data_IF_315968331378
#
_entry.id   IF_315968331378
#
_cell.length_a   1.000
_cell.length_b   1.000
_cell.length_c   1.000
_cell.angle_alpha   90.00
_cell.angle_beta   90.00
_cell.angle_gamma   90.00
#
_symmetry.space_group_name_H-M   'P 1'
#
loop_
_entity.id
_entity.type
_entity.pdbx_description
1 polymer ?
#
# COMPACT_ATOMS: atom_id res chain seq x y z
N UNK A 1 -28.54 -13.14 21.89
CA UNK A 1 -26.50 -12.73 21.62
C UNK A 1 -27.13 -12.69 20.32
N UNK A 2 -26.39 -11.22 20.05
CA UNK A 2 -26.13 -10.73 18.59
C UNK A 2 -25.34 -11.62 18.16
N UNK A 3 -25.13 -12.00 16.89
CA UNK A 3 -23.60 -13.33 16.05
C UNK A 3 -23.00 -12.00 16.31
N UNK A 4 -21.89 -12.13 16.62
CA UNK A 4 -20.31 -11.58 16.39
C UNK A 4 -19.80 -11.78 15.60
N UNK A 5 -20.17 -10.67 14.45
CA UNK A 5 -19.78 -10.49 12.89
C UNK A 5 -18.20 -10.50 13.23
N UNK A 6 -17.51 -11.52 13.43
CA UNK A 6 -15.75 -11.25 13.36
C UNK A 6 -15.58 -10.81 11.70
N UNK A 7 -15.56 -9.46 11.39
CA UNK A 7 -15.10 -9.74 10.02
C UNK A 7 -13.89 -10.30 9.99
N UNK A 8 -14.10 -10.96 8.68
CA UNK A 8 -12.97 -11.78 8.06
C UNK A 8 -11.66 -11.11 8.43
N UNK A 9 -10.43 -11.68 9.03
CA UNK A 9 -9.10 -10.92 8.83
C UNK A 9 -8.86 -11.30 7.43
N UNK A 10 -8.77 -10.32 6.88
CA UNK A 10 -8.33 -9.95 5.50
C UNK A 10 -6.66 -10.45 5.60
N UNK A 11 -6.01 -10.84 4.87
CA UNK A 11 -4.74 -11.21 4.47
C UNK A 11 -4.32 -10.43 3.37
N UNK A 12 -4.32 -9.43 3.26
CA UNK A 12 -3.39 -8.95 2.14
C UNK A 12 -1.89 -8.21 2.39
N UNK A 13 -1.18 -8.72 3.34
CA UNK A 13 0.24 -9.11 3.23
C UNK A 13 1.16 -9.60 2.59
N UNK A 14 2.13 -8.69 2.13
CA UNK A 14 2.95 -8.96 0.81
C UNK A 14 3.39 -8.12 -0.10
N UNK A 15 3.53 -8.49 -1.12
CA UNK A 15 4.46 -6.92 -1.97
C UNK A 15 3.60 -6.86 -3.11
N UNK A 16 3.49 -5.20 -3.01
CA UNK A 16 2.27 -4.31 -4.36
C UNK A 16 3.59 -3.48 -5.42
N UNK A 17 3.57 -4.27 -6.48
CA UNK A 17 4.76 -3.78 -7.73
C UNK A 17 3.92 -2.83 -8.21
N UNK A 18 3.93 -1.65 -8.62
CA UNK A 18 3.24 -1.15 -10.19
C UNK A 18 3.13 -1.80 -11.17
N UNK A 19 2.09 -1.69 -11.71
CA UNK A 19 1.76 -2.26 -12.87
C UNK A 19 2.32 -1.43 -14.46
N UNK A 20 2.74 -0.49 -14.09
CA UNK A 20 2.90 0.74 -15.08
C UNK A 20 4.65 1.13 -14.73
N UNK A 21 5.45 0.83 -15.71
CA UNK A 21 7.25 1.11 -15.37
C UNK A 21 7.89 2.73 -15.32
N UNK A 22 6.77 3.29 -15.83
CA UNK A 22 6.60 4.48 -16.07
C UNK A 22 6.99 5.26 -14.78
N UNK A 23 6.44 4.64 -13.19
CA UNK A 23 6.52 5.23 -12.49
C UNK A 23 7.64 6.10 -11.54
N UNK A 24 9.16 5.46 -12.32
CA UNK A 24 10.10 5.85 -11.38
C UNK A 24 10.53 7.82 -11.57
N UNK A 25 9.39 7.97 -12.29
CA UNK A 25 9.18 9.01 -12.36
C UNK A 25 8.75 10.05 -10.95
N UNK A 26 8.19 9.43 -9.94
CA UNK A 26 7.81 10.16 -8.73
C UNK A 26 8.54 9.44 -7.75
N UNK A 27 9.26 8.76 -7.91
CA UNK A 27 10.66 7.65 -7.06
C UNK A 27 10.15 6.94 -5.89
N UNK A 28 8.72 6.08 -6.53
CA UNK A 28 8.42 5.25 -6.11
C UNK A 28 9.06 3.68 -6.79
N UNK A 29 9.62 3.03 -6.16
CA UNK A 29 9.59 1.25 -6.49
C UNK A 29 8.15 0.49 -6.43
N UNK A 30 7.89 -0.06 -5.15
CA UNK A 30 6.89 -0.87 -4.55
C UNK A 30 6.64 -0.58 -2.89
N UNK A 31 6.04 -1.41 -2.54
CA UNK A 31 5.38 -1.25 -1.01
C UNK A 31 5.33 -2.80 -0.79
N UNK A 32 5.12 -2.79 0.64
CA UNK A 32 5.30 -4.38 1.17
C UNK A 32 4.25 -3.84 2.44
N UNK A 33 2.71 -4.67 2.74
CA UNK A 33 2.52 -4.95 4.09
C UNK A 33 2.40 -6.35 4.63
N UNK A 34 2.91 -5.44 5.86
CA UNK A 34 3.86 -6.63 7.22
C UNK A 34 2.89 -6.94 7.66
N UNK A 35 1.77 -6.03 8.24
CA UNK A 35 0.81 -7.10 8.98
C UNK A 35 -0.41 -7.04 8.56
N UNK A 36 -1.45 -8.11 8.83
CA UNK A 36 -2.93 -8.28 9.09
C UNK A 36 -3.69 -6.68 9.26
N UNK A 37 -4.53 -6.58 8.92
CA UNK A 37 -5.68 -5.58 9.20
C UNK A 37 -5.65 -6.05 10.51
N UNK A 38 -5.71 -5.40 11.68
CA UNK A 38 -5.84 -5.58 13.01
C UNK A 38 -7.68 -5.43 12.90
N UNK A 39 -7.75 -6.50 13.49
CA UNK A 39 -9.31 -7.26 13.28
C UNK A 39 -10.28 -5.68 13.82
N UNK A 40 -9.86 -5.08 15.02
CA UNK A 40 -10.54 -3.75 15.71
C UNK A 40 -10.40 -2.52 15.11
N UNK A 41 -9.14 -2.19 14.79
CA UNK A 41 -8.54 -0.99 14.49
C UNK A 41 -8.74 -0.43 12.32
N UNK A 42 -8.33 -1.89 12.06
CA UNK A 42 -8.08 -1.81 10.58
C UNK A 42 -6.40 -1.55 10.26
N UNK A 43 -5.71 -1.30 11.49
CA UNK A 43 -4.43 -0.47 11.54
C UNK A 43 -3.81 -1.85 10.82
N UNK A 44 -2.98 -1.17 9.22
CA UNK A 44 -1.95 -1.61 8.95
C UNK A 44 -0.23 -1.51 8.87
N UNK A 45 0.57 -2.02 8.98
CA UNK A 45 2.23 -1.61 8.90
C UNK A 45 2.52 -2.06 7.53
N UNK A 46 3.82 -1.35 6.97
CA UNK A 46 4.75 -1.81 6.27
C UNK A 46 6.04 -0.96 5.70
N UNK A 47 5.95 -1.35 4.79
CA UNK A 47 7.62 -0.30 4.05
C UNK A 47 7.26 0.22 2.74
N UNK A 48 7.74 1.60 2.38
CA UNK A 48 7.77 1.84 0.87
C UNK A 48 8.61 2.07 0.72
N UNK A 49 9.16 0.89 -0.50
CA UNK A 49 10.53 1.27 -1.08
C UNK A 49 10.37 2.53 -2.14
N UNK A 50 11.36 3.41 -1.94
CA UNK A 50 11.73 4.71 -3.08
C UNK A 50 13.14 4.29 -3.49
N UNK A 51 13.33 4.75 -4.95
CA UNK A 51 14.11 5.07 -5.65
C UNK A 51 14.32 6.56 -5.49
N UNK A 52 16.13 6.70 -5.07
CA UNK A 52 17.21 7.66 -4.54
C UNK A 52 18.39 7.60 -5.55
N UNK A 53 18.09 8.34 -6.46
CA UNK A 53 19.34 8.46 -7.29
C UNK A 53 20.00 7.38 -7.95
N UNK A 54 21.28 6.61 -7.47
CA UNK A 54 21.45 5.25 -8.12
C UNK A 54 21.14 4.40 -6.91
N UNK A 55 20.60 4.93 -5.87
CA UNK A 55 20.07 3.79 -4.34
C UNK A 55 18.89 3.51 -4.24
N UNK A 56 18.57 2.91 -3.47
CA UNK A 56 16.97 2.95 -2.73
C UNK A 56 16.68 2.90 -1.22
N UNK A 57 15.67 3.69 -0.42
CA UNK A 57 15.42 4.24 0.38
C UNK A 57 14.18 3.14 1.10
N UNK A 58 14.20 2.87 2.51
CA UNK A 58 13.00 2.07 3.23
C UNK A 58 12.42 3.05 3.81
N UNK A 59 10.99 3.35 3.66
CA UNK A 59 10.25 4.26 4.63
C UNK A 59 8.78 2.94 5.23
N UNK A 60 8.92 3.62 6.61
CA UNK A 60 8.16 2.94 6.99
C UNK A 60 6.56 3.44 6.80
N UNK A 61 5.30 2.75 6.95
CA UNK A 61 4.14 2.61 6.46
C UNK A 61 3.51 2.60 7.81
N UNK A 62 2.36 3.49 7.83
CA UNK A 62 1.46 3.57 8.86
C UNK A 62 -0.24 3.97 7.97
N UNK A 63 -0.88 3.00 8.01
CA UNK A 63 -1.96 3.08 7.55
C UNK A 63 -3.18 2.40 8.16
N UNK A 64 -4.22 2.17 7.29
CA UNK A 64 -5.82 1.97 7.38
C UNK A 64 -6.42 1.39 6.55
N UNK A 65 -6.57 -0.19 6.56
CA UNK A 65 -7.72 -0.49 5.62
C UNK A 65 -8.98 -0.49 6.05
N UNK A 66 -10.14 -0.14 5.67
CA UNK A 66 -10.98 -0.07 5.76
C UNK A 66 -12.13 -0.60 5.18
N UNK A 67 -12.69 -1.55 4.56
CA UNK A 67 -13.76 -2.48 3.46
C UNK A 67 -12.44 -3.08 2.33
N UNK A 68 -12.26 -2.50 1.40
CA UNK A 68 -11.58 -2.54 -0.02
C UNK A 68 -10.62 -0.92 0.35
N UNK A 69 -10.45 -0.13 0.82
CA UNK A 69 -9.98 0.84 0.65
C UNK A 69 -8.94 1.28 1.84
N UNK A 70 -7.54 0.88 1.09
CA UNK A 70 -6.30 1.10 1.94
C UNK A 70 -6.13 2.67 1.89
N UNK A 71 -5.61 2.95 3.03
CA UNK A 71 -4.81 4.31 2.99
C UNK A 71 -3.67 4.60 3.60
N UNK A 72 -2.36 4.86 3.13
CA UNK A 72 -1.44 4.61 4.43
C UNK A 72 -0.86 6.56 3.96
N UNK A 73 0.68 6.86 4.83
CA UNK A 73 1.16 7.71 4.85
C UNK A 73 2.42 7.05 5.54
N UNK A 74 3.95 7.76 5.34
CA UNK A 74 5.40 7.69 5.61
C UNK A 74 5.75 8.82 5.82
N UNK A 75 6.50 8.66 7.22
CA UNK A 75 7.07 9.51 8.01
C UNK A 75 7.90 10.60 6.96
N UNK A 76 8.51 11.81 7.46
CA UNK A 76 8.98 12.78 6.05
C UNK A 76 10.18 12.08 6.14
N UNK A 77 10.55 12.33 4.68
CA UNK A 77 12.32 11.90 4.19
C UNK A 77 12.56 12.45 3.55
N UNK A 78 14.43 13.32 3.54
CA UNK A 78 14.52 13.92 3.22
C UNK A 78 13.34 15.59 3.00
N UNK A 79 12.52 16.16 3.57
CA UNK A 79 11.98 16.42 3.80
C UNK A 79 10.23 16.54 2.68
N UNK A 80 10.40 14.82 2.25
CA UNK A 80 8.98 14.71 1.70
C UNK A 80 8.29 13.65 2.34
N UNK A 81 6.96 13.45 1.96
CA UNK A 81 6.37 12.35 3.15
C UNK A 81 5.58 11.67 1.98
N UNK A 82 5.30 10.79 1.90
CA UNK A 82 4.52 9.99 0.69
C UNK A 82 3.14 9.86 1.42
N UNK A 83 1.64 9.72 0.75
CA UNK A 83 0.02 9.42 0.69
C UNK A 83 -0.27 8.52 0.00
N UNK A 84 -0.72 7.46 0.35
CA UNK A 84 -1.29 6.74 -0.47
C UNK A 84 -3.43 7.01 -0.07
N UNK A 85 -4.17 6.60 -1.14
CA UNK A 85 -4.75 6.19 -0.88
C UNK A 85 -5.59 5.18 -2.42
N UNK A 86 -6.04 4.17 -1.90
CA UNK A 86 -6.29 3.30 -3.20
C UNK A 86 -7.63 2.05 -2.25
N UNK A 87 -8.17 1.83 -3.21
CA UNK A 87 -9.09 0.16 -3.24
C UNK A 87 -8.44 -1.09 -4.02
N UNK A 88 -8.44 -1.73 -3.01
CA UNK A 88 -8.66 -3.36 -3.53
C UNK A 88 -9.52 -4.22 -4.53
N UNK A 89 -9.37 -4.29 -5.62
CA UNK A 89 -10.56 -4.68 -6.22
C UNK A 89 -11.00 -6.30 -5.73
N UNK A 90 -10.41 -6.86 -4.69
CA UNK A 90 -11.07 -8.21 -4.24
C UNK A 90 -10.74 -8.10 -2.38
N UNK A 91 -10.63 -8.59 -1.65
CA UNK A 91 -9.98 -8.80 -0.44
C UNK A 91 -10.44 -10.36 -0.40
N UNK A 92 -8.88 -10.88 0.74
CA UNK A 92 -9.53 -12.41 0.32
C UNK A 92 -8.08 -12.99 1.66
N UNK A 93 -7.61 -14.31 1.45
CA UNK A 93 -6.26 -14.63 1.83
C UNK A 93 -5.57 -14.82 0.76
N UNK A 94 -4.64 -13.79 0.45
CA UNK A 94 -4.58 -13.07 -0.84
C UNK A 94 -3.23 -14.34 -0.92
N UNK A 95 -2.29 -14.61 -0.04
CA UNK A 95 -1.10 -15.66 0.33
C UNK A 95 -1.44 -17.15 -0.71
N UNK A 96 -2.75 -17.29 -0.20
CA UNK A 96 -3.46 -18.29 -0.25
C UNK A 96 -3.87 -18.65 -1.69
N UNK A 97 -5.04 -17.91 -2.23
CA UNK A 97 -6.25 -17.23 -3.08
C UNK A 97 -5.25 -16.07 -4.10
N UNK A 98 -4.29 -16.72 -4.37
CA UNK A 98 -3.42 -15.51 -5.57
C UNK A 98 -4.45 -15.09 -6.51
N UNK A 99 -4.34 -13.38 -7.02
CA UNK A 99 -5.19 -13.00 -7.69
C UNK A 99 -4.36 -13.21 -8.88
N UNK A 100 -5.61 -13.75 -9.83
CA UNK A 100 -5.27 -13.86 -11.47
C UNK A 100 -5.09 -12.23 -12.05
N UNK A 101 -5.66 -11.30 -11.83
CA UNK A 101 -5.89 -10.18 -12.03
C UNK A 101 -4.12 -9.19 -12.27
N UNK A 102 -3.73 -9.23 -12.99
CA UNK A 102 -3.09 -8.18 -13.33
C UNK A 102 -2.45 -7.05 -12.36
N UNK A 103 -3.86 -6.32 -12.15
CA UNK A 103 -3.78 -5.00 -11.15
C UNK A 103 -4.71 -5.46 -9.76
N UNK A 104 -4.00 -5.35 -8.96
CA UNK A 104 -4.98 -5.30 -7.39
C UNK A 104 -5.17 -4.74 -6.98
N UNK A 105 -4.78 -3.46 -6.72
CA UNK A 105 -4.83 -2.46 -6.19
C UNK A 105 -5.17 -1.06 -6.89
N UNK A 106 -5.84 -0.25 -6.57
CA UNK A 106 -5.89 1.11 -7.67
C UNK A 106 -5.85 2.02 -6.79
N UNK A 107 -5.37 3.16 -6.88
CA UNK A 107 -5.38 4.23 -6.24
C UNK A 107 -4.39 5.59 -6.63
N UNK A 108 -4.29 6.12 -5.69
CA UNK A 108 -3.21 8.13 -5.86
C UNK A 108 -2.52 7.96 -4.66
N UNK A 109 -1.58 7.64 -5.42
CA UNK A 109 0.01 8.13 -4.40
C UNK A 109 0.50 9.63 -4.38
N UNK A 110 0.71 9.93 -3.82
CA UNK A 110 0.97 11.39 -3.17
C UNK A 110 1.97 11.69 -2.77
N UNK A 111 2.90 13.14 -3.21
CA UNK A 111 4.72 13.28 -2.93
C UNK A 111 4.50 14.97 -2.08
N UNK A 112 4.31 14.91 -0.69
CA UNK A 112 4.04 15.64 -0.07
C UNK A 112 5.13 16.47 0.60
N UNK A 113 5.48 17.62 0.00
CA UNK A 113 6.93 18.54 0.97
C UNK A 113 6.17 19.88 1.57
N UNK A 114 6.64 20.25 2.71
CA UNK A 114 5.68 21.56 3.14
C UNK A 114 4.49 21.76 3.45
N UNK A 115 3.83 20.88 3.69
CA UNK A 115 2.70 20.33 3.52
C UNK A 115 1.83 20.25 1.89
N UNK A 116 2.24 20.55 1.06
CA UNK A 116 1.91 20.76 -0.42
C UNK A 116 2.32 19.44 -1.21
N UNK A 117 1.11 19.18 -1.61
CA UNK A 117 1.40 18.06 -2.80
C UNK A 117 2.25 18.59 -3.96
N UNK A 118 3.59 17.95 -4.18
CA UNK A 118 4.20 18.62 -5.08
C UNK A 118 4.57 17.84 -6.19
N UNK A 119 3.89 16.38 -6.36
CA UNK A 119 3.58 15.24 -7.45
C UNK A 119 2.14 14.19 -6.90
N UNK A 120 1.58 14.15 -7.79
CA UNK A 120 0.85 13.09 -7.71
C UNK A 120 0.36 11.81 -8.84
N UNK A 121 -0.05 10.81 -8.63
CA UNK A 121 -0.23 9.88 -9.52
C UNK A 121 -0.91 8.97 -9.28
N UNK A 122 -1.46 8.17 -10.74
CA UNK A 122 -2.39 7.06 -10.67
C UNK A 122 -1.91 5.87 -10.53
N UNK A 123 -2.33 4.85 -9.65
CA UNK A 123 -1.09 3.78 -9.96
C UNK A 123 -1.92 2.46 -9.58
N UNK A 124 -1.84 1.67 -10.25
CA UNK A 124 -2.62 0.20 -10.36
C UNK A 124 -1.08 -0.69 -9.83
N UNK A 125 -0.97 -1.68 -8.91
CA UNK A 125 -0.77 -2.77 -8.15
C UNK A 125 -1.23 -4.32 -8.69
N UNK A 126 0.32 -4.53 -8.89
CA UNK A 126 -0.07 -6.29 -9.01
C UNK A 126 0.66 -6.87 -7.93
N UNK A 127 -0.18 -7.86 -7.23
CA UNK A 127 0.58 -8.58 -5.83
C UNK A 127 1.23 -10.08 -6.13
N UNK A 128 2.32 -9.56 -5.16
CA UNK A 128 2.92 -10.62 -5.09
C UNK A 128 3.11 -10.98 -3.65
N UNK A 129 3.01 -12.50 -3.46
CA UNK A 129 2.94 -13.01 -2.04
C UNK A 129 4.35 -13.03 -1.44
N UNK A 130 4.34 -12.57 0.23
CA UNK A 130 5.92 -12.72 0.40
C UNK A 130 5.89 -14.04 0.83
N UNK A 131 7.40 -14.34 0.93
CA UNK A 131 7.98 -15.46 1.91
C UNK A 131 7.42 -15.59 3.29
#
# INVERSE_FOLDING_TARGET
MIPDFANPIVDVFGYYFPVDENINTIGFKYFQLDSLAEENTGLITGVLHINEGEGSSDLEIQGTLKGTTLKFKTKPYNGESYSFSGDFKRLGDLPVEQPTDKDMLCGSLRVIKNKMVIRQSLLMFRYEAGD
#
